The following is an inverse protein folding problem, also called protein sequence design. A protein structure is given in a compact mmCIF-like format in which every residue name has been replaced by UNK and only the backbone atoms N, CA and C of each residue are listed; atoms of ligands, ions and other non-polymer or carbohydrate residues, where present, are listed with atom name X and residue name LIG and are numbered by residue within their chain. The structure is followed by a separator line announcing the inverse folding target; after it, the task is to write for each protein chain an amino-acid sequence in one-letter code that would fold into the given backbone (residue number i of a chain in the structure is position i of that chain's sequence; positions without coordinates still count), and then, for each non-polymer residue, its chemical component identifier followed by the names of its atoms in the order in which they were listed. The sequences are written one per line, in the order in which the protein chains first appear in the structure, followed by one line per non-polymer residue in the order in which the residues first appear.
data_IF_997694480229
#
_entry.id   IF_997694480229
#
_cell.length_a   1.000
_cell.length_b   1.000
_cell.length_c   1.000
_cell.angle_alpha   90.00
_cell.angle_beta   90.00
_cell.angle_gamma   90.00
#
_symmetry.space_group_name_H-M   'P 1'
#
loop_
_entity.id
_entity.type
_entity.pdbx_description
1 polymer ?
#
# COMPACT_ATOMS: atom_id res chain seq x y z
N UNK A 1 -28.90 21.05 -73.87
CA UNK A 1 -28.92 20.78 -72.71
C UNK A 1 -29.26 22.26 -71.50
N UNK A 2 -30.16 22.79 -71.59
CA UNK A 2 -31.71 22.62 -70.85
C UNK A 2 -30.92 24.00 -69.60
N UNK A 3 -31.81 24.63 -69.50
CA UNK A 3 -32.90 25.84 -68.96
C UNK A 3 -31.94 26.43 -68.05
N UNK A 4 -31.20 27.93 -67.43
CA UNK A 4 -32.34 29.47 -67.25
C UNK A 4 -33.36 29.68 -66.32
N UNK A 5 -33.34 30.32 -65.43
CA UNK A 5 -33.37 31.58 -65.05
C UNK A 5 -34.57 31.43 -63.71
N UNK A 6 -34.70 32.35 -63.02
CA UNK A 6 -35.30 32.93 -61.84
C UNK A 6 -35.17 33.02 -60.49
N UNK A 7 -34.89 34.01 -59.89
CA UNK A 7 -35.39 34.91 -58.72
C UNK A 7 -35.97 34.00 -57.59
N UNK A 8 -36.17 34.43 -56.19
CA UNK A 8 -36.51 35.76 -55.50
C UNK A 8 -36.57 35.35 -53.88
N UNK A 9 -36.20 36.44 -52.88
CA UNK A 9 -36.86 36.82 -52.04
C UNK A 9 -36.48 35.67 -50.91
N UNK A 10 -37.56 35.55 -49.51
CA UNK A 10 -37.13 37.01 -48.60
C UNK A 10 -36.58 36.11 -47.45
N UNK A 11 -36.35 36.65 -46.14
CA UNK A 11 -36.22 37.00 -44.70
C UNK A 11 -37.70 35.49 -43.83
N UNK A 12 -36.90 35.09 -43.83
CA UNK A 12 -37.48 35.56 -41.53
C UNK A 12 -37.22 34.04 -40.80
N UNK A 13 -36.00 34.97 -39.58
CA UNK A 13 -36.44 33.89 -38.01
C UNK A 13 -36.73 32.48 -37.93
N UNK A 14 -35.42 32.47 -37.60
CA UNK A 14 -35.17 30.81 -36.90
C UNK A 14 -34.21 31.07 -36.08
N UNK A 15 -34.58 31.08 -34.97
CA UNK A 15 -32.84 31.12 -33.34
C UNK A 15 -32.52 29.70 -33.43
N UNK A 16 -30.97 29.32 -33.85
CA UNK A 16 -30.71 28.30 -33.63
C UNK A 16 -30.14 28.57 -32.45
N UNK A 17 -30.45 28.13 -31.27
CA UNK A 17 -30.26 28.03 -29.48
C UNK A 17 -28.71 26.85 -30.04
N UNK A 18 -27.94 27.04 -30.38
CA UNK A 18 -26.78 26.36 -29.90
C UNK A 18 -26.51 25.74 -28.44
N UNK A 19 -27.25 24.64 -28.26
CA UNK A 19 -26.89 23.95 -26.64
C UNK A 19 -25.34 23.46 -26.93
N UNK A 20 -24.71 24.38 -26.34
CA UNK A 20 -23.14 23.56 -26.13
C UNK A 20 -23.62 22.71 -25.04
N UNK A 21 -23.62 21.30 -24.85
CA UNK A 21 -24.15 20.52 -24.09
C UNK A 21 -22.16 20.16 -23.63
N UNK A 22 -21.70 21.21 -22.39
CA UNK A 22 -20.66 20.99 -21.68
C UNK A 22 -20.60 19.46 -21.10
N UNK A 23 -20.06 18.60 -21.34
CA UNK A 23 -19.38 17.52 -21.04
C UNK A 23 -18.80 18.02 -19.75
N UNK A 24 -19.16 18.56 -18.44
CA UNK A 24 -18.06 18.37 -17.08
C UNK A 24 -18.55 16.54 -17.09
N UNK A 25 -16.89 16.30 -17.22
CA UNK A 25 -16.26 15.30 -16.79
C UNK A 25 -16.38 15.64 -15.01
N UNK A 26 -17.36 15.39 -14.61
CA UNK A 26 -17.02 14.72 -12.80
C UNK A 26 -15.46 13.85 -12.59
N UNK A 27 -14.58 14.49 -12.72
CA UNK A 27 -13.01 13.78 -12.56
C UNK A 27 -13.35 13.48 -10.49
N UNK A 28 -13.77 12.28 -10.73
CA UNK A 28 -13.97 12.13 -8.79
C UNK A 28 -12.44 12.39 -8.42
N UNK A 29 -12.55 13.01 -7.78
CA UNK A 29 -11.06 13.38 -6.68
C UNK A 29 -10.64 11.97 -6.12
N UNK A 30 -10.74 10.88 -6.62
CA UNK A 30 -10.39 9.89 -5.59
C UNK A 30 -9.18 10.73 -4.65
N UNK A 31 -9.99 10.03 -3.24
CA UNK A 31 -8.67 10.58 -2.07
C UNK A 31 -7.63 10.21 -2.02
N UNK A 32 -6.94 11.18 -2.64
CA UNK A 32 -5.39 10.79 -2.13
C UNK A 32 -4.91 9.87 -1.31
N UNK A 33 -5.15 8.74 -1.28
CA UNK A 33 -4.49 8.07 -0.01
C UNK A 33 -3.11 7.76 -0.02
N UNK A 34 -2.64 9.14 0.56
CA UNK A 34 -0.99 9.05 1.38
C UNK A 34 -1.01 8.70 2.89
N UNK A 35 0.19 8.21 2.66
CA UNK A 35 0.31 7.62 3.93
C UNK A 35 0.64 8.67 5.10
N UNK A 36 -0.30 8.09 5.88
CA UNK A 36 -0.85 9.17 6.94
C UNK A 36 0.11 8.98 8.36
N UNK A 37 0.92 10.34 8.13
CA UNK A 37 2.65 10.43 9.19
C UNK A 37 2.03 11.14 10.22
N UNK A 38 1.10 11.76 10.21
CA UNK A 38 0.31 12.40 11.54
C UNK A 38 -1.25 11.78 11.46
N UNK A 39 -1.58 11.04 12.60
CA UNK A 39 -2.92 10.47 12.98
C UNK A 39 -3.01 11.09 14.30
N UNK A 40 -3.95 11.75 14.36
CA UNK A 40 -5.33 12.40 14.96
C UNK A 40 -5.61 10.93 16.16
N UNK A 41 -6.00 11.20 17.30
CA UNK A 41 -6.28 10.43 18.02
C UNK A 41 -8.18 9.42 17.90
N UNK A 42 -8.71 10.35 17.20
CA UNK A 42 -9.88 9.80 16.34
C UNK A 42 -9.77 8.86 15.41
N UNK A 43 -8.84 9.41 14.48
CA UNK A 43 -8.26 8.34 13.12
C UNK A 43 -7.28 6.95 13.93
N UNK A 44 -7.01 7.77 14.47
CA UNK A 44 -5.84 5.92 15.38
C UNK A 44 -7.34 5.45 15.84
N UNK A 45 -8.45 6.04 16.77
CA UNK A 45 -9.10 5.11 17.36
C UNK A 45 -10.20 4.51 15.84
N UNK A 46 -10.30 5.28 14.96
CA UNK A 46 -10.85 4.78 13.91
C UNK A 46 -10.77 3.26 12.89
N UNK A 47 -8.78 3.64 12.66
CA UNK A 47 -8.04 2.63 12.47
C UNK A 47 -7.99 1.54 13.13
N UNK A 48 -8.08 1.50 14.27
CA UNK A 48 -8.47 0.08 15.04
C UNK A 48 -9.97 -0.28 15.11
N UNK A 49 -10.61 0.09 15.10
CA UNK A 49 -12.13 -0.30 14.67
C UNK A 49 -12.24 -0.76 13.22
N UNK A 50 -11.67 -0.13 11.90
CA UNK A 50 -11.92 -0.78 10.80
C UNK A 50 -10.84 -2.27 10.60
N UNK A 51 -9.73 -2.01 11.91
CA UNK A 51 -8.84 -3.54 11.69
C UNK A 51 -9.51 -4.54 12.13
N UNK A 52 -10.84 -4.30 13.53
CA UNK A 52 -11.31 -5.14 14.00
C UNK A 52 -12.73 -5.53 13.38
N UNK A 53 -13.55 -5.02 12.62
CA UNK A 53 -14.50 -4.92 11.93
C UNK A 53 -14.21 -6.18 10.99
N UNK A 54 -13.55 -6.99 10.63
CA UNK A 54 -13.36 -8.09 9.88
C UNK A 54 -13.59 -9.30 10.75
N UNK A 55 -13.23 -9.27 12.10
CA UNK A 55 -12.45 -10.16 12.27
C UNK A 55 -13.91 -10.74 13.30
N UNK A 56 -15.13 -9.78 13.61
CA UNK A 56 -16.50 -10.05 14.21
C UNK A 56 -17.50 -10.92 13.08
N UNK A 57 -16.97 -11.43 11.97
CA UNK A 57 -17.41 -12.13 11.29
C UNK A 57 -16.97 -13.29 10.53
N UNK A 58 -15.61 -13.81 11.50
CA UNK A 58 -14.97 -14.62 11.20
C UNK A 58 -14.79 -15.54 12.43
N UNK A 59 -15.50 -16.94 12.33
CA UNK A 59 -15.24 -18.10 13.10
C UNK A 59 -14.35 -19.28 13.20
N UNK A 60 -13.55 -19.98 12.17
CA UNK A 60 -13.01 -20.60 11.50
C UNK A 60 -10.87 -20.38 11.60
N UNK A 61 -10.41 -20.74 11.44
CA UNK A 61 -8.96 -20.54 11.29
C UNK A 61 -8.07 -20.00 10.26
N UNK A 62 -9.14 -20.65 8.92
CA UNK A 62 -8.98 -20.48 7.68
C UNK A 62 -9.48 -19.20 7.42
N UNK A 63 -10.32 -18.45 7.55
CA UNK A 63 -11.49 -16.81 7.64
C UNK A 63 -10.40 -16.06 8.62
N UNK A 64 -9.85 -16.61 9.86
CA UNK A 64 -8.52 -15.24 9.96
C UNK A 64 -7.83 -15.48 9.06
N UNK A 65 -7.00 -16.32 8.62
CA UNK A 65 -5.73 -16.59 7.36
C UNK A 65 -6.23 -16.05 6.30
N UNK A 66 -7.36 -15.90 6.31
CA UNK A 66 -7.93 -14.80 4.59
C UNK A 66 -8.13 -13.27 5.05
N UNK A 67 -8.36 -12.89 6.01
CA UNK A 67 -8.45 -11.70 6.87
C UNK A 67 -6.93 -10.86 6.77
N UNK A 68 -5.83 -11.89 7.18
CA UNK A 68 -4.79 -11.31 7.86
C UNK A 68 -3.87 -11.12 6.08
N UNK A 69 -4.17 -11.94 5.64
CA UNK A 69 -3.60 -12.23 4.05
C UNK A 69 -4.09 -10.65 3.24
N UNK A 70 -5.11 -10.85 3.14
CA UNK A 70 -5.96 -9.82 2.37
C UNK A 70 -5.71 -8.24 3.02
N UNK A 71 -5.47 -8.00 4.53
CA UNK A 71 -4.63 -7.17 5.24
C UNK A 71 -3.22 -6.33 4.70
N UNK A 72 -2.52 -8.05 4.41
CA UNK A 72 -1.04 -7.55 4.28
C UNK A 72 -1.66 -6.88 2.45
N UNK A 73 -2.26 -7.24 1.74
CA UNK A 73 -2.22 -6.48 0.36
C UNK A 73 -2.48 -5.43 0.08
N UNK A 74 -3.17 -4.86 1.02
CA UNK A 74 -3.39 -3.16 1.20
C UNK A 74 -2.50 -2.19 1.52
N UNK A 75 -1.33 -3.08 2.05
CA UNK A 75 0.15 -1.82 2.43
C UNK A 75 1.38 -2.25 1.40
N UNK A 76 0.56 -3.63 1.01
CA UNK A 76 2.10 -4.14 -0.40
C UNK A 76 2.74 -3.38 -1.52
N UNK A 77 3.55 -2.92 -1.42
CA UNK A 77 3.98 -2.58 -3.26
C UNK A 77 5.47 -3.28 -3.75
N UNK A 78 5.37 -3.25 -4.90
CA UNK A 78 6.31 -3.99 -5.64
C UNK A 78 4.79 -5.04 -6.51
N UNK A 79 5.85 -6.40 -6.57
CA UNK A 79 5.23 -7.56 -6.77
C UNK A 79 3.96 -8.38 -6.05
N UNK A 80 2.95 -8.59 -7.16
CA UNK A 80 1.62 -9.25 -6.17
C UNK A 80 1.91 -10.71 -6.43
N UNK A 81 2.17 -11.26 -4.90
CA UNK A 81 2.59 -12.63 -4.95
C UNK A 81 1.96 -13.75 -5.47
N UNK A 82 0.10 -13.35 -5.55
CA UNK A 82 -0.35 -14.49 -6.45
C UNK A 82 0.25 -14.29 -7.73
N UNK A 83 0.64 -13.36 -8.65
CA UNK A 83 0.42 -12.92 -9.91
C UNK A 83 2.23 -13.42 -10.02
N UNK A 84 3.13 -13.34 -9.38
CA UNK A 84 4.69 -13.50 -9.37
C UNK A 84 4.87 -13.80 -7.91
N UNK A 85 4.49 -15.15 -7.25
CA UNK A 85 5.18 -15.48 -6.53
C UNK A 85 6.69 -15.16 -6.12
N UNK A 86 7.30 -15.19 -6.77
CA UNK A 86 8.74 -14.93 -6.46
C UNK A 86 9.31 -13.55 -6.64
N UNK A 87 8.13 -12.86 -7.16
CA UNK A 87 8.85 -11.20 -7.24
C UNK A 87 8.90 -10.32 -6.27
N UNK A 88 9.92 -9.01 -6.39
CA UNK A 88 10.33 -8.35 -4.95
C UNK A 88 9.07 -7.62 -4.60
N UNK A 89 8.96 -7.63 -3.27
CA UNK A 89 7.67 -6.90 -2.31
C UNK A 89 8.20 -6.11 -1.24
N UNK A 90 7.29 -5.73 -1.02
CA UNK A 90 7.83 -5.06 0.61
C UNK A 90 6.39 -4.79 0.90
N UNK A 91 6.25 -4.80 2.18
CA UNK A 91 4.52 -4.77 2.98
C UNK A 91 5.01 -3.09 4.11
N UNK A 92 4.91 -2.34 3.95
CA UNK A 92 4.73 -0.95 4.45
C UNK A 92 3.93 -1.08 5.91
N UNK A 93 4.76 -1.25 7.00
CA UNK A 93 3.49 -0.85 8.23
C UNK A 93 3.70 0.58 9.01
N UNK A 94 3.01 0.97 8.20
CA UNK A 94 2.61 2.17 8.11
C UNK A 94 1.74 2.19 9.76
N UNK A 95 1.49 3.77 10.51
CA UNK A 95 0.76 3.87 11.70
C UNK A 95 -0.62 3.20 11.58
N UNK A 96 -0.85 3.80 10.29
CA UNK A 96 -2.58 2.45 10.47
C UNK A 96 -2.44 1.65 10.36
N UNK A 97 -1.38 0.95 9.66
CA UNK A 97 -1.58 -0.78 9.31
C UNK A 97 -1.56 -1.12 10.69
N UNK A 98 -0.30 -1.24 11.58
CA UNK A 98 -0.09 -1.06 13.53
C UNK A 98 -1.38 -1.12 13.96
N UNK A 99 -2.34 -0.07 13.96
CA UNK A 99 -3.73 0.16 14.53
C UNK A 99 -4.00 -1.05 14.15
N UNK A 100 -4.59 -1.08 12.80
CA UNK A 100 -5.86 -1.64 12.13
C UNK A 100 -4.94 -3.14 12.43
N UNK A 101 -3.89 -4.10 12.86
CA UNK A 101 -2.98 -5.24 12.97
C UNK A 101 -3.31 -5.41 14.34
N UNK A 102 -2.85 -4.42 15.51
CA UNK A 102 -3.52 -4.72 16.34
C UNK A 102 -5.37 -4.70 17.08
N UNK A 103 -5.72 -3.68 16.25
CA UNK A 103 -7.30 -4.42 16.32
C UNK A 103 -7.77 -5.15 15.61
N UNK A 104 -7.16 -6.15 14.83
CA UNK A 104 -7.62 -7.24 14.72
C UNK A 104 -7.15 -8.37 15.52
N UNK A 105 -5.63 -8.46 16.13
CA UNK A 105 -5.41 -9.31 16.75
C UNK A 105 -6.12 -9.32 17.99
N UNK A 106 -6.09 -8.01 19.44
CA UNK A 106 -7.50 -7.68 19.86
C UNK A 106 -8.75 -8.20 19.95
N UNK A 107 -9.16 -8.65 18.63
CA UNK A 107 -10.63 -9.11 18.47
C UNK A 107 -10.62 -10.40 18.63
N UNK A 108 -9.56 -11.24 17.62
CA UNK A 108 -8.97 -12.38 17.93
C UNK A 108 -8.79 -12.96 19.63
N UNK A 109 -8.01 -12.22 20.04
CA UNK A 109 -8.01 -12.49 21.47
C UNK A 109 -8.87 -12.42 22.40
N UNK A 110 -9.63 -11.55 22.27
CA UNK A 110 -10.88 -11.32 22.91
C UNK A 110 -11.97 -12.30 23.03
N UNK A 111 -12.16 -12.64 21.73
CA UNK A 111 -13.30 -13.19 20.95
C UNK A 111 -12.98 -15.41 21.89
N UNK A 112 -11.92 -15.31 21.92
CA UNK A 112 -11.11 -16.52 22.61
C UNK A 112 -11.22 -16.53 23.94
N UNK A 113 -10.84 -15.36 24.41
CA UNK A 113 -11.06 -14.93 26.01
C UNK A 113 -12.37 -14.85 26.69
N UNK A 114 -13.76 -14.85 25.41
CA UNK A 114 -15.22 -13.85 26.16
C UNK A 114 -14.95 -12.73 26.67
N UNK A 115 -14.07 -11.91 26.02
CA UNK A 115 -14.32 -10.39 26.58
C UNK A 115 -14.16 -9.70 25.78
N UNK A 116 -14.22 -8.19 26.03
CA UNK A 116 -14.65 -6.99 25.45
C UNK A 116 -13.55 -6.58 24.86
N UNK A 117 -13.30 -6.39 23.41
CA UNK A 117 -12.40 -5.83 23.09
C UNK A 117 -11.44 -4.69 23.64
N UNK A 118 -10.07 -4.69 24.20
CA UNK A 118 -9.44 -3.70 24.97
C UNK A 118 -8.71 -3.02 24.08
N UNK A 119 -9.17 -1.37 24.22
CA UNK A 119 -8.08 -0.46 23.58
C UNK A 119 -7.38 0.46 24.49
N UNK A 120 -6.16 0.03 24.82
CA UNK A 120 -5.41 0.86 25.53
C UNK A 120 -5.14 2.13 24.85
N UNK A 121 -5.59 3.50 25.28
CA UNK A 121 -5.10 4.97 25.01
C UNK A 121 -3.23 4.63 25.31
N UNK A 122 -2.88 3.97 25.63
CA UNK A 122 -1.14 4.17 25.59
C UNK A 122 -0.60 3.41 24.62
N UNK A 123 -1.38 2.38 24.12
CA UNK A 123 -0.75 1.68 22.87
C UNK A 123 -1.01 2.62 21.34
N UNK A 124 -2.38 3.19 21.43
CA UNK A 124 -2.67 4.10 20.91
C UNK A 124 -1.90 4.93 20.77
N UNK A 125 -1.14 6.13 21.61
CA UNK A 125 -0.26 6.92 22.02
C UNK A 125 0.88 6.60 21.25
N UNK A 126 1.70 5.42 21.82
CA UNK A 126 2.88 5.12 21.36
C UNK A 126 2.67 4.71 19.69
N UNK A 127 1.82 4.44 19.09
CA UNK A 127 1.98 4.53 17.98
C UNK A 127 1.97 5.76 16.75
N UNK A 128 1.05 6.12 17.20
CA UNK A 128 0.69 7.75 16.54
C UNK A 128 2.00 8.49 16.83
N UNK A 129 2.65 8.30 18.49
CA UNK A 129 4.03 8.93 18.63
C UNK A 129 5.19 7.97 17.59
N UNK A 130 5.34 7.14 16.89
CA UNK A 130 6.49 6.46 16.41
C UNK A 130 7.23 6.95 15.09
N UNK A 131 8.12 8.08 15.07
CA UNK A 131 8.81 8.63 14.16
C UNK A 131 9.16 7.70 12.98
N UNK A 132 9.02 6.39 13.09
CA UNK A 132 9.76 5.72 11.59
C UNK A 132 8.23 4.93 11.37
N UNK A 133 8.57 4.57 9.92
CA UNK A 133 7.91 3.55 9.04
C UNK A 133 8.79 2.33 8.95
N UNK A 134 8.40 1.38 9.62
CA UNK A 134 8.91 -0.31 8.91
C UNK A 134 8.41 -0.93 8.07
N UNK A 135 9.31 -1.24 7.42
CA UNK A 135 9.14 -1.91 5.89
C UNK A 135 9.72 -3.32 5.82
N UNK A 136 9.01 -4.49 5.57
CA UNK A 136 9.09 -5.56 5.59
C UNK A 136 9.63 -6.24 4.18
N UNK A 137 10.71 -6.34 3.65
CA UNK A 137 11.29 -6.54 2.11
C UNK A 137 11.04 -8.33 2.04
N UNK A 138 10.77 -8.92 0.85
CA UNK A 138 10.58 -10.06 0.92
C UNK A 138 11.29 -10.41 -0.32
N UNK A 139 12.13 -11.29 -0.77
CA UNK A 139 12.68 -11.38 -1.88
C UNK A 139 12.90 -13.04 -2.16
N UNK A 140 13.03 -13.30 -3.29
CA UNK A 140 13.46 -14.57 -3.78
C UNK A 140 15.09 -14.85 -4.00
N UNK A 141 15.34 -15.60 -4.04
CA UNK A 141 16.79 -16.12 -4.24
C UNK A 141 17.29 -17.53 -4.27
N UNK A 142 18.38 -17.81 -4.89
CA UNK A 142 18.64 -19.38 -5.11
C UNK A 142 19.43 -20.14 -4.12
N UNK A 143 19.83 -19.40 -2.91
CA UNK A 143 20.80 -20.09 -1.95
C UNK A 143 20.23 -19.29 -0.61
N UNK A 144 19.92 -19.94 0.48
CA UNK A 144 19.14 -19.79 1.90
C UNK A 144 19.68 -18.66 2.52
N UNK A 145 21.02 -18.16 2.08
CA UNK A 145 21.56 -16.84 2.97
C UNK A 145 21.67 -15.96 1.85
N UNK A 146 21.03 -16.14 0.99
CA UNK A 146 21.27 -15.09 -0.44
C UNK A 146 20.99 -13.51 -0.10
N UNK A 147 20.02 -13.07 1.14
CA UNK A 147 19.45 -12.03 1.49
C UNK A 147 20.53 -11.59 2.66
N UNK A 148 21.30 -12.12 3.05
CA UNK A 148 22.41 -11.73 4.37
C UNK A 148 22.77 -10.37 3.89
N UNK A 149 23.46 -9.60 4.67
CA UNK A 149 23.82 -8.43 4.29
C UNK A 149 23.24 -7.48 3.73
N UNK A 150 21.82 -7.58 2.80
CA UNK A 150 21.16 -6.84 1.71
C UNK A 150 21.34 -5.36 2.61
N UNK A 151 21.31 -4.53 1.81
CA UNK A 151 21.47 -2.82 2.17
C UNK A 151 20.03 -2.42 0.99
N UNK A 152 19.26 -1.68 1.41
CA UNK A 152 18.20 -1.21 1.07
C UNK A 152 18.51 0.49 0.88
N UNK A 153 17.69 0.88 0.16
CA UNK A 153 17.69 2.76 -0.02
C UNK A 153 16.16 2.96 -0.21
N UNK A 154 15.95 3.95 -0.09
CA UNK A 154 14.45 4.64 -0.68
C UNK A 154 14.77 5.59 -1.86
N UNK A 155 14.47 5.73 -2.98
CA UNK A 155 14.01 6.90 -4.03
C UNK A 155 13.33 7.31 -4.36
N UNK A 156 13.06 8.98 -4.13
CA UNK A 156 12.18 9.64 -4.36
C UNK A 156 12.64 11.09 -5.56
N UNK A 157 12.35 10.84 -6.73
CA UNK A 157 13.31 11.39 -7.90
C UNK A 157 14.63 11.51 -7.71
N UNK A 158 15.47 12.23 -7.54
CA UNK A 158 16.69 12.85 -7.52
C UNK A 158 17.24 12.07 -5.55
N UNK A 159 16.22 12.13 -4.81
CA UNK A 159 16.80 11.98 -3.68
C UNK A 159 16.74 9.99 -3.23
N UNK A 160 17.95 10.27 -2.45
CA UNK A 160 18.08 9.04 -1.98
C UNK A 160 18.20 8.92 -0.43
N UNK A 161 17.31 7.90 0.03
CA UNK A 161 16.92 7.83 1.61
C UNK A 161 17.97 6.72 2.24
N UNK A 162 18.32 6.99 3.04
CA UNK A 162 19.10 5.93 3.62
C UNK A 162 18.11 5.30 4.96
N UNK A 163 17.60 4.22 5.26
CA UNK A 163 17.15 3.71 6.80
C UNK A 163 17.98 4.04 7.63
N UNK A 164 17.16 4.17 8.80
CA UNK A 164 17.89 4.37 10.22
C UNK A 164 18.23 3.31 10.48
N UNK A 165 17.93 2.22 10.43
CA UNK A 165 18.11 0.64 10.89
C UNK A 165 17.90 -0.44 9.78
N UNK A 166 18.60 -1.57 9.72
CA UNK A 166 18.15 -2.60 9.09
C UNK A 166 18.48 -3.45 9.60
N UNK A 167 16.96 -4.34 9.67
CA UNK A 167 17.27 -5.79 10.06
C UNK A 167 17.99 -6.81 9.55
N UNK A 168 18.59 -7.92 10.68
CA UNK A 168 19.17 -9.24 9.93
C UNK A 168 18.27 -9.64 9.30
N UNK A 169 18.81 -10.31 7.70
CA UNK A 169 17.34 -11.08 6.97
C UNK A 169 17.60 -12.68 7.76
N UNK A 170 16.11 -12.87 7.77
CA UNK A 170 15.66 -14.40 8.03
C UNK A 170 16.34 -15.36 7.22
N UNK A 171 16.90 -16.38 7.31
CA UNK A 171 17.57 -17.40 6.85
C UNK A 171 16.03 -17.87 5.94
N UNK A 172 16.49 -17.88 4.32
CA UNK A 172 15.35 -18.31 3.12
C UNK A 172 15.16 -19.73 3.61
N UNK A 173 13.37 -19.46 3.66
CA UNK A 173 12.57 -20.80 3.26
C UNK A 173 12.82 -21.21 2.11
N UNK A 174 12.42 -22.36 2.10
CA UNK A 174 11.91 -22.93 0.55
C UNK A 174 10.58 -22.95 0.28
N UNK A 175 11.08 -22.48 -1.04
CA UNK A 175 9.26 -22.36 -2.00
C UNK A 175 8.85 -23.84 -2.61
N UNK A 176 7.86 -23.93 -2.35
CA UNK A 176 7.26 -25.01 -3.25
C UNK A 176 7.14 -24.84 -4.84
N UNK A 177 7.21 -25.26 -5.51
CA UNK A 177 7.24 -25.62 -7.25
C UNK A 177 8.46 -25.08 -7.94
N UNK A 178 8.76 -24.77 -9.28
CA UNK A 178 9.91 -24.30 -10.28
C UNK A 178 10.21 -23.31 -9.99
N UNK A 179 11.41 -22.30 -10.02
CA UNK A 179 11.73 -20.93 -9.54
C UNK A 179 12.74 -20.98 -8.46
N UNK A 180 12.89 -19.57 -8.02
CA UNK A 180 14.48 -19.56 -7.20
C UNK A 180 13.87 -20.33 -5.51
N UNK A 181 14.84 -20.76 -5.16
CA UNK A 181 14.28 -22.50 -4.14
C UNK A 181 13.99 -20.92 -3.15
N UNK A 182 14.24 -20.19 -2.47
CA UNK A 182 14.23 -19.66 -1.40
C UNK A 182 13.67 -18.27 -1.35
N UNK A 183 12.78 -18.40 -0.31
CA UNK A 183 12.05 -16.51 0.37
C UNK A 183 12.93 -16.29 1.83
N UNK A 184 13.13 -15.22 1.45
CA UNK A 184 13.56 -14.49 2.56
C UNK A 184 13.44 -13.26 2.93
N UNK A 185 13.65 -12.44 4.13
CA UNK A 185 12.86 -11.54 4.66
C UNK A 185 13.08 -10.93 5.47
N UNK A 186 14.18 -9.79 5.29
CA UNK A 186 13.92 -8.34 5.96
C UNK A 186 13.14 -7.50 6.32
N UNK A 187 13.55 -6.62 7.51
CA UNK A 187 12.23 -5.04 7.76
C UNK A 187 13.86 -3.60 7.29
N UNK A 188 13.49 -2.71 7.54
CA UNK A 188 14.00 -1.58 7.62
C UNK A 188 13.21 -0.46 7.80
N UNK A 189 13.58 0.54 8.35
CA UNK A 189 13.41 1.26 9.46
C UNK A 189 13.42 2.87 8.39
N UNK A 190 12.69 3.56 8.22
CA UNK A 190 12.31 4.88 7.89
C UNK A 190 12.37 5.91 8.42
N UNK A 191 12.69 7.43 8.84
CA UNK A 191 12.29 8.18 9.59
C UNK A 191 11.20 8.78 8.45
N UNK A 192 10.09 9.17 9.03
CA UNK A 192 8.48 9.66 8.32
C UNK A 192 9.10 11.19 8.40
N UNK A 193 9.89 11.80 8.25
CA UNK A 193 10.61 12.98 8.79
C UNK A 193 11.43 12.98 7.03
N UNK A 194 11.84 11.85 6.65
CA UNK A 194 13.08 11.54 5.57
C UNK A 194 12.62 11.52 4.17
N UNK A 195 11.12 10.89 4.07
CA UNK A 195 10.41 10.69 2.74
C UNK A 195 9.34 11.62 2.73
N UNK A 196 8.50 11.97 1.50
CA UNK A 196 7.39 12.59 0.87
C UNK A 196 6.16 11.16 0.88
N UNK A 197 5.24 11.47 1.85
CA UNK A 197 4.03 10.49 2.16
C UNK A 197 3.40 10.12 0.73
N UNK A 198 3.93 11.42 -0.26
CA UNK A 198 2.45 11.35 -1.88
C UNK A 198 3.87 11.38 -3.07
N UNK A 199 5.15 11.04 -2.69
CA UNK A 199 5.92 10.78 -4.00
C UNK A 199 5.99 9.50 -4.02
N UNK A 200 5.87 9.41 -5.55
CA UNK A 200 6.49 8.17 -6.29
C UNK A 200 7.68 7.80 -5.77
N UNK A 201 7.75 6.43 -5.50
CA UNK A 201 9.27 5.95 -4.80
C UNK A 201 9.49 4.61 -5.29
N UNK A 202 10.79 4.23 -5.20
CA UNK A 202 11.59 3.21 -5.47
C UNK A 202 12.24 2.31 -4.64
N UNK A 203 12.20 1.52 -3.53
CA UNK A 203 12.89 0.49 -2.69
C UNK A 203 14.19 0.10 -3.93
N UNK A 204 15.15 0.22 -3.50
CA UNK A 204 16.56 -0.26 -4.10
C UNK A 204 17.24 -0.85 -2.90
N UNK A 205 17.37 -2.16 -3.42
CA UNK A 205 18.16 -3.31 -2.17
C UNK A 205 18.74 -3.91 -3.46
N UNK A 206 20.75 -3.53 -2.30
CA UNK A 206 21.55 -4.50 -3.47
C UNK A 206 21.82 -5.73 -2.43
N UNK A 207 21.74 -6.87 -2.99
CA UNK A 207 22.18 -7.67 -2.31
C UNK A 207 24.06 -7.92 -2.71
N UNK A 208 24.98 -8.99 -1.59
CA UNK A 208 25.97 -8.85 -1.23
C UNK A 208 26.59 -9.66 -2.84
N UNK A 209 25.62 -10.33 -3.46
CA UNK A 209 26.40 -11.04 -4.81
C UNK A 209 26.46 -9.72 -6.36
N UNK A 210 26.06 -8.18 -5.97
CA UNK A 210 26.02 -6.93 -6.47
C UNK A 210 24.25 -7.15 -7.48
N UNK A 211 23.08 -7.99 -7.40
CA UNK A 211 22.12 -8.39 -7.65
C UNK A 211 21.16 -6.70 -6.83
N UNK A 212 20.72 -6.00 -7.70
CA UNK A 212 20.03 -5.13 -7.92
C UNK A 212 18.64 -5.31 -7.61
N UNK A 213 17.47 -5.58 -6.64
CA UNK A 213 15.98 -5.47 -6.76
C UNK A 213 15.89 -4.70 -6.77
N UNK A 214 14.69 -3.90 -7.74
CA UNK A 214 13.75 -2.77 -7.65
C UNK A 214 12.08 -2.80 -7.12
N UNK A 215 11.92 -2.38 -5.73
CA UNK A 215 10.56 -2.39 -5.56
C UNK A 215 9.56 -1.04 -5.83
N UNK A 216 8.76 -0.90 -6.71
CA UNK A 216 8.14 0.22 -7.33
C UNK A 216 6.83 0.39 -5.94
N UNK A 217 7.01 1.80 -5.67
CA UNK A 217 5.85 1.24 -4.45
C UNK A 217 5.65 3.37 -4.47
N UNK A 218 4.24 2.94 -4.80
CA UNK A 218 3.01 4.23 -4.88
C UNK A 218 2.72 4.69 -3.53
N UNK A 219 3.14 5.53 -2.71
CA UNK A 219 2.84 5.55 -1.15
C UNK A 219 1.22 6.32 -1.37
N UNK A 220 1.08 7.32 -2.67
CA UNK A 220 0.06 7.31 -2.90
C UNK A 220 -1.42 6.52 -3.00
N UNK A 221 -1.16 5.42 -2.91
CA UNK A 221 -2.09 4.11 -2.59
C UNK A 221 -2.06 3.56 -1.43
N UNK A 222 -0.91 3.99 -0.56
CA UNK A 222 -1.16 2.97 0.48
C UNK A 222 -1.68 4.46 1.97
N UNK A 223 -2.22 3.60 2.73
CA UNK A 223 -2.71 3.91 3.97
C UNK A 223 -1.84 3.69 5.33
#
# INVERSE_FOLDING_TARGET
MSVRYLTSSARVGGVAICAVLGLLTVVALQPVSAIEVKLSAEEAQKALEVGRAPMEKVNTPEDVKKVLQQASLVTRVGADPEKDPCGASAILRTKRYRLEAFGRQEAAESKKRKMDVRMPEEFIKKVVDMPNMEIEVQLCGDDEYFAEGAVIELQQGSKRIKPIDIGKAERGRKNEGAGPIYRSRFTALFAYETFDPTAASVFAVNLQDGTEARIAADFSKVK
#
